data_IF_754385802244
#
_entry.id   IF_754385802244
#
_cell.length_a   1.000
_cell.length_b   1.000
_cell.length_c   1.000
_cell.angle_alpha   90.00
_cell.angle_beta   90.00
_cell.angle_gamma   90.00
#
_symmetry.space_group_name_H-M   'P 1'
#
loop_
_entity.id
_entity.type
_entity.pdbx_description
1 polymer ?
#
# COMPACT_ATOMS: atom_id res chain seq x y z
N UNK A 1 -2.99 14.46 -27.68
CA UNK A 1 -3.45 14.16 -25.86
C UNK A 1 -1.82 13.21 -25.06
N UNK A 2 -1.58 13.67 -24.30
CA UNK A 2 -0.37 13.50 -23.80
C UNK A 2 -0.42 11.78 -23.28
N UNK A 3 0.67 11.67 -23.92
CA UNK A 3 1.23 10.30 -23.41
C UNK A 3 1.57 9.91 -22.03
N UNK A 4 0.49 8.85 -21.95
CA UNK A 4 0.51 7.94 -20.93
C UNK A 4 1.49 7.30 -20.80
N UNK A 5 2.05 7.54 -20.04
CA UNK A 5 3.68 6.76 -19.85
C UNK A 5 3.30 5.18 -19.22
N UNK A 6 3.19 4.34 -19.76
CA UNK A 6 2.71 2.97 -19.45
C UNK A 6 3.76 2.83 -17.92
N UNK A 7 3.01 3.19 -16.65
CA UNK A 7 3.61 2.46 -15.23
C UNK A 7 4.36 1.06 -15.32
N UNK A 8 4.95 0.56 -14.60
CA UNK A 8 4.91 -0.54 -14.27
C UNK A 8 3.85 -0.93 -13.20
N UNK A 9 2.93 -1.60 -12.82
CA UNK A 9 2.33 -1.82 -11.66
C UNK A 9 1.44 -3.06 -11.51
N UNK A 10 1.93 -3.64 -10.67
CA UNK A 10 1.19 -4.42 -10.10
C UNK A 10 0.67 -4.81 -8.95
N UNK A 11 -0.50 -5.97 -9.03
CA UNK A 11 -2.08 -5.47 -8.50
C UNK A 11 -1.95 -7.07 -7.27
N UNK A 12 -2.75 -6.56 -6.60
CA UNK A 12 -2.76 -7.89 -5.35
C UNK A 12 -1.45 -8.74 -5.12
N UNK A 13 -0.58 -8.13 -4.76
CA UNK A 13 0.81 -8.35 -4.53
C UNK A 13 1.03 -9.27 -3.36
N UNK A 14 1.23 -10.81 -3.38
CA UNK A 14 1.38 -11.46 -1.85
C UNK A 14 2.38 -10.93 -1.26
N UNK A 15 2.23 -11.00 -0.31
CA UNK A 15 3.80 -10.30 0.86
C UNK A 15 4.08 -11.49 2.25
N UNK A 16 4.45 -12.60 1.62
CA UNK A 16 4.62 -13.48 2.65
C UNK A 16 5.61 -13.22 4.20
N UNK A 17 5.11 -13.39 4.92
CA UNK A 17 5.79 -12.97 6.18
C UNK A 17 6.38 -14.52 6.66
N UNK A 18 7.50 -14.72 6.94
CA UNK A 18 8.58 -15.45 7.36
C UNK A 18 8.65 -15.35 8.79
N UNK A 19 8.57 -16.10 9.90
CA UNK A 19 8.12 -16.23 11.30
C UNK A 19 8.90 -17.34 11.42
N UNK A 20 10.42 -17.20 12.57
CA UNK A 20 10.69 -18.94 12.90
C UNK A 20 11.06 -19.54 12.27
N UNK A 21 11.33 -19.28 10.48
CA UNK A 21 11.65 -20.40 9.62
C UNK A 21 9.84 -20.73 9.05
N UNK A 22 9.19 -20.50 9.83
CA UNK A 22 7.96 -20.78 8.87
C UNK A 22 7.23 -19.41 8.11
N UNK A 23 6.69 -19.83 6.98
CA UNK A 23 5.72 -18.99 5.73
C UNK A 23 4.46 -18.71 6.47
N UNK A 24 4.25 -17.76 7.40
CA UNK A 24 3.14 -17.48 7.60
C UNK A 24 2.54 -16.90 6.25
N UNK A 25 0.99 -17.78 6.23
CA UNK A 25 0.25 -17.22 4.64
C UNK A 25 -0.61 -16.41 5.42
N UNK A 26 -0.31 -15.29 6.09
CA UNK A 26 -0.91 -13.91 6.82
C UNK A 26 -1.85 -13.83 6.21
N UNK A 27 -1.86 -13.83 4.69
CA UNK A 27 -2.77 -13.19 3.73
C UNK A 27 -2.82 -11.71 3.40
N UNK A 28 -1.58 -11.26 3.63
CA UNK A 28 -1.07 -9.18 3.60
C UNK A 28 -1.28 -9.65 1.68
N UNK A 29 -1.99 -8.83 1.48
CA UNK A 29 -1.43 -8.38 0.14
C UNK A 29 -1.58 -6.67 -0.46
N UNK A 30 -0.70 -6.83 -0.74
CA UNK A 30 -0.23 -5.22 -1.39
C UNK A 30 -1.35 -4.54 -2.37
N UNK A 31 -2.15 -3.93 -2.37
CA UNK A 31 -3.42 -3.30 -3.17
C UNK A 31 -2.66 -2.92 -4.46
N UNK A 32 -1.63 -2.41 -4.71
CA UNK A 32 -0.91 -2.05 -5.80
C UNK A 32 0.93 -1.96 -5.20
N UNK A 33 1.44 -2.62 -6.13
CA UNK A 33 2.45 -1.84 -6.10
C UNK A 33 3.49 -1.14 -7.57
N UNK A 34 3.45 0.07 -7.71
CA UNK A 34 4.22 1.06 -8.85
C UNK A 34 5.43 0.95 -8.69
N UNK A 35 5.78 1.22 -10.40
CA UNK A 35 7.04 0.84 -10.77
C UNK A 35 8.00 0.68 -9.71
N UNK A 36 7.79 -0.78 -9.14
CA UNK A 36 8.32 -1.30 -7.67
C UNK A 36 9.16 -0.63 -7.02
N UNK A 37 8.67 1.01 -6.87
CA UNK A 37 9.48 1.83 -5.60
C UNK A 37 8.08 2.18 -4.60
N UNK A 38 7.11 2.26 -4.76
CA UNK A 38 5.80 2.56 -4.23
C UNK A 38 4.88 1.51 -4.09
N UNK A 39 4.23 1.59 -2.79
CA UNK A 39 2.90 0.47 -2.18
C UNK A 39 1.95 1.94 -2.21
N UNK A 40 0.31 0.74 -2.37
CA UNK A 40 0.00 1.88 -2.09
C UNK A 40 -1.40 0.65 -2.02
N UNK A 41 -2.08 1.12 -0.98
CA UNK A 41 -3.34 0.76 0.05
C UNK A 41 -4.41 1.54 -0.11
N UNK A 42 -5.50 1.03 -0.27
CA UNK A 42 -6.86 1.39 -0.75
C UNK A 42 -7.67 1.65 0.47
N UNK A 43 -8.59 2.11 0.63
CA UNK A 43 -9.40 2.41 1.77
C UNK A 43 -10.80 2.84 1.51
N UNK A 44 -12.08 2.11 2.04
CA UNK A 44 -13.20 3.18 2.12
C UNK A 44 -13.94 3.28 3.19
N UNK A 45 -13.97 4.14 4.21
CA UNK A 45 -13.87 4.31 5.45
C UNK A 45 -13.54 5.70 5.99
N UNK A 46 -14.88 5.85 6.82
CA UNK A 46 -15.35 7.27 6.96
C UNK A 46 -13.73 8.12 7.51
N UNK A 47 -13.33 7.49 8.27
CA UNK A 47 -11.78 7.84 8.89
C UNK A 47 -10.30 6.94 8.39
N UNK A 48 -9.28 7.15 8.41
CA UNK A 48 -8.08 6.29 8.53
C UNK A 48 -7.90 6.72 9.96
N UNK A 49 -8.12 5.55 10.57
CA UNK A 49 -7.85 4.70 11.97
C UNK A 49 -6.02 4.97 12.17
N UNK A 50 -5.64 4.18 13.05
CA UNK A 50 -3.82 4.31 13.76
C UNK A 50 -3.77 3.03 12.87
N UNK A 51 -4.72 1.81 13.01
CA UNK A 51 -4.10 0.34 12.35
C UNK A 51 -3.64 0.37 11.00
N UNK A 52 -4.72 1.73 9.97
CA UNK A 52 -4.33 1.14 8.92
C UNK A 52 -3.09 1.64 8.51
N UNK A 53 -2.72 2.97 9.33
CA UNK A 53 -1.11 3.52 9.13
C UNK A 53 0.00 2.13 9.50
N UNK A 54 -0.46 1.96 10.57
CA UNK A 54 0.54 0.66 11.15
C UNK A 54 0.70 -0.66 10.61
N UNK A 55 -0.76 -1.11 9.22
CA UNK A 55 -0.48 -1.78 8.16
C UNK A 55 0.39 -1.93 7.26
N UNK A 56 0.29 -0.16 6.80
CA UNK A 56 1.31 0.49 5.90
C UNK A 56 2.67 0.35 6.08
N UNK A 57 2.65 0.56 7.22
CA UNK A 57 4.13 0.57 7.88
C UNK A 57 4.48 -0.86 8.11
N UNK A 58 3.99 -2.09 8.44
CA UNK A 58 4.12 -2.97 8.53
C UNK A 58 4.50 -3.64 7.21
N UNK A 59 3.49 -3.43 6.09
CA UNK A 59 4.40 -3.93 4.19
C UNK A 59 4.95 -2.73 4.24
N UNK A 60 5.79 -1.67 4.13
CA UNK A 60 7.24 -1.35 4.03
C UNK A 60 7.83 -2.30 4.42
N UNK A 61 8.09 -2.15 5.84
CA UNK A 61 9.04 -3.17 6.01
C UNK A 61 9.01 -4.56 5.73
N UNK A 62 8.40 -5.22 5.06
CA UNK A 62 8.11 -6.56 4.87
C UNK A 62 8.30 -6.56 3.24
N UNK A 63 8.04 -5.72 3.08
CA UNK A 63 8.51 -5.37 0.96
C UNK A 63 9.78 -4.62 0.50
N UNK A 64 10.42 -3.94 1.90
CA UNK A 64 11.33 -3.27 2.24
C UNK A 64 11.19 -1.46 1.00
N UNK A 65 10.31 -1.56 0.43
CA UNK A 65 9.64 -0.40 0.33
C UNK A 65 9.87 0.56 0.90
N UNK A 66 9.98 1.99 0.48
CA UNK A 66 10.16 3.43 1.38
C UNK A 66 9.09 4.33 1.69
N UNK A 67 7.83 4.34 0.69
CA UNK A 67 7.19 4.95 0.40
C UNK A 67 6.18 4.42 0.38
N UNK A 68 5.07 4.72 1.21
CA UNK A 68 3.64 3.93 1.37
C UNK A 68 2.16 5.15 0.98
N UNK A 69 1.17 4.97 0.23
CA UNK A 69 0.35 5.26 -0.13
C UNK A 69 -0.51 4.69 0.46
N UNK A 70 -1.65 5.43 1.16
CA UNK A 70 -3.06 5.26 1.49
C UNK A 70 -3.86 5.94 0.90
N UNK A 71 -4.92 5.40 0.01
CA UNK A 71 -5.63 6.74 -0.55
C UNK A 71 -7.18 5.64 0.10
N UNK A 72 -8.10 6.78 0.91
CA UNK A 72 -8.90 6.65 1.37
C UNK A 72 -10.10 7.25 0.20
N UNK A 73 -11.07 6.52 -0.34
CA UNK A 73 -12.09 6.83 -1.45
C UNK A 73 -13.53 7.54 -0.66
N UNK A 74 -13.30 7.50 0.29
CA UNK A 74 -14.75 8.35 1.43
C UNK A 74 -14.40 9.21 1.64
N UNK A 75 -14.42 10.35 0.21
CA UNK A 75 -13.99 11.24 0.70
C UNK A 75 -14.38 12.47 -0.75
N UNK A 76 -14.77 13.25 -1.09
CA UNK A 76 -15.21 14.29 -2.25
C UNK A 76 -14.36 14.41 -3.28
N UNK A 77 -12.78 14.99 -2.56
CA UNK A 77 -12.17 15.31 -3.33
C UNK A 77 -10.77 13.99 -2.56
N UNK A 78 -10.08 13.38 -3.82
CA UNK A 78 -9.12 12.61 -3.49
C UNK A 78 -7.73 13.13 -2.59
N UNK A 79 -7.42 14.17 -3.33
CA UNK A 79 -6.13 14.21 -2.59
C UNK A 79 -6.53 14.86 -0.84
N UNK A 80 -8.09 14.71 -0.68
CA UNK A 80 -8.31 15.14 1.04
C UNK A 80 -8.08 13.57 1.35
N UNK A 81 -8.54 12.43 0.87
CA UNK A 81 -8.13 10.96 1.27
C UNK A 81 -6.83 10.63 1.20
N UNK A 82 -5.39 11.08 0.70
CA UNK A 82 -4.32 10.82 0.27
C UNK A 82 -3.59 11.00 1.75
N UNK A 83 -2.91 9.68 2.06
CA UNK A 83 -2.04 10.10 2.91
C UNK A 83 -0.58 9.27 2.42
N UNK A 84 0.69 10.04 2.54
CA UNK A 84 1.64 9.82 2.35
C UNK A 84 2.79 9.14 3.99
N UNK A 85 3.87 7.95 3.94
CA UNK A 85 3.98 7.69 5.07
C UNK A 85 5.70 6.82 4.06
N UNK A 86 6.37 7.43 5.12
CA UNK A 86 7.82 7.05 4.44
C UNK A 86 8.63 6.55 5.77
N UNK A 87 9.11 5.30 5.28
CA UNK A 87 9.58 4.82 6.14
C UNK A 87 11.34 4.77 5.63
#
# INVERSE_FOLDING_TARGET
MPRIRTLDVETQVPLPVGYEGVRIDAGYRIDLKVARVILVEIKAVSAIAPIHKAQLLSYLKLSGLKVGLLLNFNVVHLRDGLTRMIM
#
